data_IF_820152916571
#
_entry.id   IF_820152916571
#
_cell.length_a   1.000
_cell.length_b   1.000
_cell.length_c   1.000
_cell.angle_alpha   90.00
_cell.angle_beta   90.00
_cell.angle_gamma   90.00
#
_symmetry.space_group_name_H-M   'P 1'
#
loop_
_entity.id
_entity.type
_entity.pdbx_description
1 polymer ?
#
# COMPACT_ATOMS: atom_id res chain seq x y z
N UNK A 1 -10.16 22.89 -9.86
CA UNK A 1 -9.41 23.81 -11.78
C UNK A 1 -8.14 24.67 -11.64
N UNK A 2 -7.95 25.87 -10.71
CA UNK A 2 -7.02 26.50 -10.11
C UNK A 2 -5.68 25.38 -9.79
N UNK A 3 -5.64 24.92 -9.08
CA UNK A 3 -4.53 24.45 -8.36
C UNK A 3 -4.23 23.14 -9.83
N UNK A 4 -4.96 22.53 -10.10
CA UNK A 4 -4.66 21.89 -11.87
C UNK A 4 -3.87 22.85 -12.99
N UNK A 5 -4.39 23.83 -13.32
CA UNK A 5 -3.80 25.26 -14.16
C UNK A 5 -2.73 25.56 -13.64
N UNK A 6 -2.17 25.87 -12.19
CA UNK A 6 -1.03 26.14 -11.92
C UNK A 6 0.54 24.61 -11.88
N UNK A 7 -0.35 23.90 -11.52
CA UNK A 7 0.38 22.61 -12.23
C UNK A 7 0.68 22.33 -13.60
N UNK A 8 -0.45 22.64 -14.06
CA UNK A 8 -0.04 22.79 -16.13
C UNK A 8 1.08 23.84 -16.17
N UNK A 9 0.46 25.05 -15.46
CA UNK A 9 1.46 25.79 -15.61
C UNK A 9 3.16 25.74 -15.76
N UNK A 10 3.43 24.99 -14.43
CA UNK A 10 4.93 24.73 -14.44
C UNK A 10 4.80 23.67 -15.00
N UNK A 11 3.89 22.80 -15.46
CA UNK A 11 4.87 21.58 -16.08
C UNK A 11 4.94 22.11 -17.43
N UNK A 12 4.52 22.76 -18.35
CA UNK A 12 4.57 23.62 -19.38
C UNK A 12 5.67 24.34 -19.66
N UNK A 13 5.62 25.16 -18.58
CA UNK A 13 6.86 25.92 -18.53
C UNK A 13 8.66 25.29 -17.96
N UNK A 14 8.40 23.84 -17.47
CA UNK A 14 9.74 23.31 -17.03
C UNK A 14 10.27 22.15 -17.76
N UNK A 15 9.29 21.62 -19.11
CA UNK A 15 9.50 20.54 -19.52
C UNK A 15 9.27 19.25 -19.39
N UNK A 16 8.78 19.36 -18.10
CA UNK A 16 8.38 18.17 -17.58
C UNK A 16 7.15 16.76 -17.40
N UNK A 17 7.88 15.58 -17.58
CA UNK A 17 5.93 14.39 -17.70
C UNK A 17 5.41 15.11 -16.39
N UNK A 18 3.91 14.97 -16.20
CA UNK A 18 2.90 14.98 -15.67
C UNK A 18 2.12 13.93 -15.25
N UNK A 19 2.24 12.70 -14.50
CA UNK A 19 1.67 11.90 -14.50
C UNK A 19 0.61 11.66 -13.27
N UNK A 20 -0.46 11.77 -13.76
CA UNK A 20 -1.82 12.18 -12.76
C UNK A 20 -2.65 11.11 -12.28
N UNK A 21 -2.07 10.21 -11.28
CA UNK A 21 -2.69 9.44 -10.76
C UNK A 21 -4.34 9.20 -10.82
N UNK A 22 -5.43 8.74 -10.82
CA UNK A 22 -6.69 8.55 -10.25
C UNK A 22 -7.47 9.59 -10.68
N UNK A 23 -7.15 10.17 -11.99
CA UNK A 23 -7.82 11.27 -12.81
C UNK A 23 -9.34 11.02 -12.82
N UNK A 24 -9.84 9.95 -12.73
CA UNK A 24 -10.95 9.95 -13.35
C UNK A 24 -12.35 10.12 -11.34
N UNK A 25 -11.25 10.69 -10.42
CA UNK A 25 -12.14 11.41 -9.19
C UNK A 25 -12.16 12.47 -9.26
N UNK A 26 -11.57 13.40 -9.92
CA UNK A 26 -11.89 15.15 -10.14
C UNK A 26 -13.27 14.95 -10.70
N UNK A 27 -14.41 15.56 -9.96
CA UNK A 27 -15.66 16.33 -10.20
C UNK A 27 -15.64 16.74 -11.54
N UNK A 28 -16.65 16.26 -12.17
CA UNK A 28 -17.08 16.42 -13.37
C UNK A 28 -17.05 17.93 -14.34
N UNK A 29 -17.26 18.66 -13.21
CA UNK A 29 -17.70 20.22 -13.27
C UNK A 29 -16.07 20.72 -13.64
N UNK A 30 -15.19 19.76 -12.98
CA UNK A 30 -14.07 20.41 -13.22
C UNK A 30 -12.88 20.05 -14.20
N UNK A 31 -13.81 19.12 -14.51
CA UNK A 31 -12.49 17.70 -15.53
C UNK A 31 -13.06 18.81 -17.34
N UNK A 32 -14.26 19.42 -17.22
CA UNK A 32 -14.79 20.17 -18.59
C UNK A 32 -13.63 21.62 -18.16
N UNK A 33 -13.38 22.16 -17.35
CA UNK A 33 -12.82 23.35 -17.43
C UNK A 33 -10.61 23.03 -17.71
N UNK A 34 -11.02 21.77 -16.93
CA UNK A 34 -9.21 20.97 -17.15
C UNK A 34 -9.21 20.48 -19.00
N UNK A 35 -10.25 20.24 -19.87
CA UNK A 35 -10.29 20.43 -20.56
C UNK A 35 -9.96 21.34 -21.73
N UNK A 36 -10.14 22.76 -21.48
CA UNK A 36 -10.00 23.66 -22.25
C UNK A 36 -8.46 24.07 -21.71
N UNK A 37 -8.16 23.79 -20.24
CA UNK A 37 -6.72 24.01 -20.09
C UNK A 37 -5.49 23.23 -20.83
N UNK A 38 -5.72 22.19 -21.23
CA UNK A 38 -5.64 20.94 -21.53
C UNK A 38 -5.42 21.29 -23.62
N UNK A 39 -6.69 21.35 -23.98
CA UNK A 39 -6.66 22.17 -24.91
C UNK A 39 -5.74 22.65 -25.37
N UNK A 40 -5.39 23.70 -24.54
CA UNK A 40 -4.75 25.24 -24.99
C UNK A 40 -3.08 24.84 -25.15
N UNK A 41 -3.06 24.03 -23.88
CA UNK A 41 -1.36 23.54 -24.36
C UNK A 41 -1.29 22.61 -25.40
N UNK A 42 -2.48 21.43 -25.76
CA UNK A 42 -2.34 20.91 -26.81
C UNK A 42 -1.89 21.47 -28.04
N UNK A 43 -2.64 22.80 -28.01
CA UNK A 43 -2.80 23.50 -29.56
C UNK A 43 -1.41 23.73 -29.45
N UNK A 44 -1.10 24.72 -28.99
CA UNK A 44 0.62 25.58 -28.36
C UNK A 44 1.80 24.73 -28.93
N UNK A 45 1.59 23.10 -28.67
CA UNK A 45 2.50 22.18 -28.41
C UNK A 45 2.62 21.91 -30.71
N UNK A 46 1.46 21.71 -30.99
CA UNK A 46 0.72 20.95 -32.31
C UNK A 46 1.95 22.94 -32.93
N UNK A 47 1.65 23.58 -33.13
CA UNK A 47 1.55 25.00 -33.66
C UNK A 47 3.00 25.08 -33.29
N UNK A 48 3.74 24.64 -32.51
CA UNK A 48 5.65 24.83 -32.14
C UNK A 48 5.61 26.05 -31.55
N UNK A 49 4.30 26.50 -30.74
CA UNK A 49 4.82 27.81 -30.14
C UNK A 49 6.56 27.88 -28.86
N UNK A 50 6.77 29.25 -28.96
CA UNK A 50 7.62 28.95 -27.68
C UNK A 50 7.34 29.98 -26.37
N UNK A 51 6.24 30.81 -26.26
CA UNK A 51 5.65 31.29 -25.95
C UNK A 51 4.04 31.37 -26.18
N UNK A 52 2.88 31.27 -25.28
CA UNK A 52 1.24 31.13 -25.36
C UNK A 52 0.59 31.66 -24.04
N UNK A 53 -0.38 32.37 -24.23
CA UNK A 53 -1.36 32.65 -23.28
C UNK A 53 -1.86 31.62 -22.90
N UNK A 54 -1.92 30.74 -21.53
CA UNK A 54 -2.78 30.04 -20.33
C UNK A 54 -3.41 31.14 -19.67
N UNK A 55 -4.21 31.05 -19.09
CA UNK A 55 -5.09 31.31 -17.80
C UNK A 55 -4.88 33.00 -18.20
N UNK A 56 -5.05 33.52 -18.39
CA UNK A 56 -4.71 34.79 -18.91
C UNK A 56 -3.61 35.51 -19.26
N UNK A 57 -2.37 34.75 -18.76
CA UNK A 57 -0.76 34.81 -18.57
C UNK A 57 -0.35 34.51 -19.99
N UNK A 58 0.83 35.06 -20.57
CA UNK A 58 1.99 34.34 -21.46
C UNK A 58 2.96 33.60 -20.76
N UNK A 59 3.10 32.69 -20.92
CA UNK A 59 3.84 31.79 -20.21
C UNK A 59 4.76 31.23 -21.48
N UNK A 60 6.11 30.77 -21.00
CA UNK A 60 7.13 29.91 -21.71
C UNK A 60 6.55 28.17 -22.00
N UNK A 61 7.12 27.80 -23.25
CA UNK A 61 6.38 26.39 -23.39
C UNK A 61 7.73 25.79 -23.55
N UNK A 62 7.87 24.72 -22.99
CA UNK A 62 8.95 23.90 -23.26
C UNK A 62 8.17 22.24 -23.89
N UNK A 63 8.47 21.76 -25.21
CA UNK A 63 8.20 21.58 -26.17
C UNK A 63 8.31 19.65 -25.26
N UNK A 64 9.41 19.48 -24.64
CA UNK A 64 9.17 18.45 -24.08
C UNK A 64 8.30 17.85 -22.68
N UNK A 65 7.11 18.73 -22.70
CA UNK A 65 6.13 18.74 -21.34
C UNK A 65 5.03 17.06 -21.82
N UNK A 66 4.84 16.59 -20.61
CA UNK A 66 4.27 15.54 -21.36
C UNK A 66 2.63 15.21 -19.99
N UNK A 67 1.30 14.63 -20.45
CA UNK A 67 0.42 15.17 -19.79
C UNK A 67 -0.43 13.09 -19.79
N UNK A 68 -0.01 12.90 -19.03
CA UNK A 68 -0.12 11.09 -18.78
C UNK A 68 -1.62 11.41 -17.27
N UNK A 69 -2.54 10.42 -17.48
CA UNK A 69 -3.52 9.85 -16.69
C UNK A 69 -3.64 8.37 -16.56
N UNK A 70 -4.10 8.20 -15.11
CA UNK A 70 -3.99 7.16 -14.99
C UNK A 70 -5.40 6.66 -14.35
N UNK A 71 -6.34 5.61 -15.10
CA UNK A 71 -8.10 5.61 -14.35
C UNK A 71 -8.03 4.36 -14.23
N UNK A 72 -8.80 3.85 -13.12
CA UNK A 72 -8.77 2.68 -12.95
C UNK A 72 -10.82 2.52 -13.11
N UNK A 73 -11.79 2.38 -14.01
CA UNK A 73 -12.77 2.13 -14.16
C UNK A 73 -13.45 1.18 -13.55
N UNK A 74 -14.59 1.48 -12.86
CA UNK A 74 -15.66 0.26 -12.36
C UNK A 74 -14.91 0.39 -11.03
N UNK A 75 -14.29 1.45 -10.25
CA UNK A 75 -14.30 1.42 -9.09
C UNK A 75 -15.33 2.22 -8.24
N UNK A 76 -15.60 2.20 -6.93
CA UNK A 76 -16.60 3.13 -5.84
C UNK A 76 -16.44 4.10 -5.87
N UNK A 77 -16.68 5.20 -6.13
CA UNK A 77 -16.61 7.08 -6.47
C UNK A 77 -15.29 7.75 -7.76
N UNK A 78 -15.75 6.36 -8.50
CA UNK A 78 -15.43 6.88 -9.99
C UNK A 78 -16.26 7.48 -10.74
N UNK A 79 -15.64 8.60 -11.71
CA UNK A 79 -16.83 8.77 -12.63
C UNK A 79 -15.94 8.18 -13.77
N UNK A 80 -17.16 8.24 -14.86
CA UNK A 80 -16.57 7.94 -16.37
C UNK A 80 -16.02 9.39 -16.93
N UNK A 81 -14.95 9.64 -17.68
CA UNK A 81 -14.30 10.50 -18.26
C UNK A 81 -15.28 11.83 -19.24
N UNK A 82 -15.43 12.53 -19.57
CA UNK A 82 -16.45 13.12 -20.26
C UNK A 82 -15.73 13.25 -21.51
N UNK A 83 -16.72 12.40 -22.72
CA UNK A 83 -15.67 12.54 -24.00
C UNK A 83 -15.15 13.92 -24.68
N UNK A 84 -15.10 14.87 -24.06
CA UNK A 84 -14.27 15.95 -24.07
C UNK A 84 -13.03 16.10 -23.82
N UNK A 85 -12.48 15.52 -22.99
CA UNK A 85 -11.49 15.24 -21.95
C UNK A 85 -10.67 13.93 -23.04
N UNK A 86 -11.88 12.73 -22.80
CA UNK A 86 -10.99 11.40 -23.88
C UNK A 86 -10.41 11.66 -24.77
N UNK A 87 -11.68 12.82 -25.57
CA UNK A 87 -10.66 12.88 -27.18
C UNK A 87 -9.07 13.80 -27.11
N UNK A 88 -8.51 14.34 -26.06
CA UNK A 88 -7.24 14.52 -26.06
C UNK A 88 -6.35 13.75 -25.21
N UNK A 89 -6.62 12.11 -24.80
CA UNK A 89 -5.40 11.27 -24.59
C UNK A 89 -5.77 9.76 -25.69
N UNK A 90 -4.54 9.37 -25.61
CA UNK A 90 -4.51 8.29 -26.26
C UNK A 90 -4.97 6.58 -25.57
N UNK A 91 -5.81 6.27 -25.39
CA UNK A 91 -6.18 5.04 -24.64
C UNK A 91 -5.07 3.99 -24.55
N UNK A 92 -4.80 3.72 -23.91
CA UNK A 92 -4.00 2.46 -23.55
C UNK A 92 -4.42 1.50 -22.27
N UNK A 93 -4.29 -0.19 -22.71
CA UNK A 93 -5.17 -0.84 -22.33
C UNK A 93 -4.36 -1.34 -20.94
N UNK A 94 -4.43 -1.90 -20.10
CA UNK A 94 -3.68 -2.37 -19.18
C UNK A 94 -4.39 -3.72 -18.68
N UNK A 95 -4.59 -4.87 -19.30
CA UNK A 95 -5.79 -5.70 -18.24
C UNK A 95 -4.71 -6.67 -17.39
N UNK A 96 -4.29 -7.41 -18.39
CA UNK A 96 -3.20 -8.30 -16.73
C UNK A 96 -1.68 -8.53 -17.36
N UNK A 97 -1.28 -8.55 -16.55
CA UNK A 97 0.40 -8.55 -15.95
C UNK A 97 0.87 -10.02 -16.49
N UNK A 98 1.84 -10.57 -17.34
CA UNK A 98 2.84 -11.69 -16.90
C UNK A 98 3.71 -11.72 -15.57
N UNK A 99 2.60 -12.70 -14.49
CA UNK A 99 3.19 -12.66 -13.15
C UNK A 99 4.21 -13.82 -13.46
N UNK A 100 4.26 -14.88 -14.12
CA UNK A 100 5.33 -15.21 -14.12
C UNK A 100 6.60 -14.95 -14.42
N UNK A 101 6.92 -14.32 -15.68
CA UNK A 101 7.86 -13.07 -16.16
C UNK A 101 8.42 -12.55 -14.98
N UNK A 102 7.46 -11.57 -14.35
CA UNK A 102 7.53 -10.61 -13.40
C UNK A 102 8.40 -11.50 -11.86
N UNK A 103 7.97 -12.45 -11.39
CA UNK A 103 7.97 -13.28 -10.53
C UNK A 103 9.48 -13.76 -11.33
N UNK A 104 9.84 -14.32 -11.75
CA UNK A 104 11.07 -14.76 -12.64
C UNK A 104 11.90 -13.98 -12.66
N UNK A 105 11.96 -12.68 -13.31
CA UNK A 105 12.91 -11.42 -13.10
C UNK A 105 13.39 -11.10 -11.87
N UNK A 106 12.47 -10.99 -10.99
CA UNK A 106 12.61 -10.24 -9.50
C UNK A 106 13.50 -11.62 -8.73
N UNK A 107 12.78 -12.64 -9.10
CA UNK A 107 13.88 -14.19 -7.97
C UNK A 107 15.55 -14.18 -8.74
N UNK A 108 15.32 -13.75 -9.70
CA UNK A 108 16.66 -13.77 -10.45
C UNK A 108 17.85 -12.34 -9.86
N UNK A 109 16.92 -11.57 -10.09
CA UNK A 109 17.49 -10.04 -9.27
C UNK A 109 17.75 -10.18 -7.94
N UNK A 110 17.86 -11.03 -7.10
CA UNK A 110 17.92 -11.69 -5.81
C UNK A 110 18.68 -12.18 -5.32
N UNK A 111 19.71 -12.99 -6.59
CA UNK A 111 20.78 -14.26 -6.94
C UNK A 111 19.91 -15.39 -6.41
N UNK A 112 18.36 -15.52 -7.24
CA UNK A 112 17.89 -16.88 -6.73
C UNK A 112 18.29 -17.98 -8.31
N UNK A 113 19.55 -19.07 -8.28
CA UNK A 113 19.31 -19.76 -9.21
C UNK A 113 18.27 -20.71 -10.09
N UNK A 114 17.30 -20.90 -9.26
CA UNK A 114 16.23 -21.63 -9.70
C UNK A 114 14.72 -20.81 -10.22
N UNK A 115 15.39 -19.75 -10.30
CA UNK A 115 14.08 -18.18 -10.46
C UNK A 115 13.24 -19.14 -11.61
N UNK A 116 13.09 -19.72 -12.55
CA UNK A 116 12.25 -20.28 -13.17
C UNK A 116 11.02 -20.94 -12.68
N UNK A 117 11.92 -22.11 -12.21
CA UNK A 117 11.01 -23.19 -11.50
C UNK A 117 10.07 -22.41 -10.95
N UNK A 118 10.62 -21.62 -9.43
CA UNK A 118 10.35 -20.98 -8.49
C UNK A 118 9.25 -20.03 -8.89
N UNK A 119 9.43 -19.60 -10.12
CA UNK A 119 8.50 -18.41 -10.34
C UNK A 119 7.04 -19.01 -10.87
N UNK A 120 7.80 -20.17 -11.59
CA UNK A 120 5.90 -21.04 -11.80
C UNK A 120 5.03 -21.77 -10.66
N UNK A 121 6.08 -22.08 -9.84
CA UNK A 121 5.27 -22.50 -8.62
C UNK A 121 4.87 -21.85 -7.50
N UNK A 122 5.16 -20.73 -7.95
CA UNK A 122 4.46 -19.45 -6.94
C UNK A 122 3.42 -18.44 -7.66
N UNK A 123 3.26 -18.93 -9.05
CA UNK A 123 2.12 -18.38 -10.08
C UNK A 123 1.13 -19.03 -9.69
N UNK A 124 1.63 -20.62 -9.89
CA UNK A 124 0.32 -21.99 -9.57
C UNK A 124 0.04 -21.76 -8.34
N UNK A 125 0.91 -21.89 -7.42
CA UNK A 125 0.12 -21.43 -5.79
C UNK A 125 -1.10 -20.59 -5.76
N UNK A 126 -0.88 -19.14 -6.37
CA UNK A 126 -1.47 -18.24 -6.16
C UNK A 126 -2.84 -18.10 -7.28
N UNK A 127 -2.92 -18.85 -8.17
CA UNK A 127 -3.92 -19.18 -9.20
C UNK A 127 -4.81 -20.47 -8.40
N UNK A 128 -4.17 -21.86 -7.66
CA UNK A 128 -4.85 -22.71 -6.77
C UNK A 128 -5.43 -21.87 -5.60
N UNK A 129 -4.79 -21.32 -4.89
CA UNK A 129 -5.43 -20.87 -3.93
C UNK A 129 -6.59 -19.75 -4.22
N UNK A 130 -6.63 -18.99 -5.34
CA UNK A 130 -7.97 -17.94 -5.85
C UNK A 130 -8.90 -19.25 -6.11
N UNK A 131 -8.56 -20.26 -6.76
CA UNK A 131 -9.70 -21.48 -7.22
C UNK A 131 -10.25 -21.94 -6.29
N UNK A 132 -9.32 -22.11 -4.90
CA UNK A 132 -9.85 -23.12 -4.29
C UNK A 132 -10.23 -22.73 -2.70
N UNK A 133 -9.56 -21.71 -2.54
CA UNK A 133 -10.04 -21.35 -0.64
C UNK A 133 -11.38 -20.65 -1.08
N UNK A 134 -11.54 -19.90 0.31
CA UNK A 134 -13.12 -19.36 0.25
C UNK A 134 -13.28 -17.39 -0.66
N UNK A 135 -13.95 -17.38 -0.86
CA UNK A 135 -14.10 -16.26 -1.11
C UNK A 135 -14.15 -15.00 -0.28
N UNK A 136 -13.33 -14.40 0.16
CA UNK A 136 -13.21 -13.59 1.30
C UNK A 136 -12.58 -12.21 0.75
N UNK A 137 -13.60 -10.91 1.15
CA UNK A 137 -13.19 -9.46 0.93
C UNK A 137 -11.67 -9.05 1.00
N UNK A 138 -10.76 -9.57 2.49
CA UNK A 138 -9.22 -9.40 2.35
C UNK A 138 -7.96 -10.04 1.86
N UNK A 139 -8.98 -11.20 0.87
CA UNK A 139 -8.27 -11.90 0.23
C UNK A 139 -7.32 -11.08 -1.25
N UNK A 140 -6.12 -10.90 -1.15
CA UNK A 140 -5.41 -10.47 -2.32
C UNK A 140 -4.60 -11.48 -3.00
N UNK A 141 -5.44 -11.68 -4.17
CA UNK A 141 -3.95 -12.71 -5.27
C UNK A 141 -3.45 -11.68 -6.16
N UNK A 142 -3.41 -10.05 -6.24
CA UNK A 142 -2.84 -9.46 -7.16
C UNK A 142 -1.27 -9.40 -7.08
N UNK A 143 -0.93 -8.34 -7.87
CA UNK A 143 0.85 -8.05 -8.64
C UNK A 143 1.22 -7.40 -7.18
N UNK A 144 0.58 -6.68 -5.93
CA UNK A 144 1.07 -6.28 -4.93
C UNK A 144 1.01 -7.15 -3.69
N UNK A 145 0.30 -8.16 -4.15
CA UNK A 145 0.87 -9.38 -2.60
C UNK A 145 1.74 -9.88 -2.90
N UNK A 146 1.70 -10.80 -4.37
CA UNK A 146 3.04 -11.35 -5.05
C UNK A 146 4.12 -10.67 -5.17
N UNK A 147 4.24 -9.39 -5.37
CA UNK A 147 5.49 -8.15 -5.02
C UNK A 147 6.11 -8.33 -3.57
N UNK A 148 5.16 -8.10 -2.63
CA UNK A 148 5.21 -8.42 -1.42
C UNK A 148 6.18 -9.80 -1.01
N UNK A 149 5.62 -10.81 -1.49
CA UNK A 149 6.42 -11.88 -1.22
C UNK A 149 7.54 -12.11 -1.49
N UNK A 150 7.83 -11.79 -2.49
CA UNK A 150 9.33 -12.12 -3.54
C UNK A 150 10.10 -10.71 -2.79
N UNK A 151 9.91 -10.08 -1.89
CA UNK A 151 10.64 -8.95 -1.29
C UNK A 151 11.19 -9.80 -0.28
N UNK A 152 10.23 -10.20 0.80
CA UNK A 152 10.20 -10.70 1.68
C UNK A 152 11.51 -12.15 1.24
N UNK A 153 10.96 -13.35 0.30
CA UNK A 153 11.92 -13.89 -0.24
C UNK A 153 13.63 -13.45 -0.39
N UNK A 154 13.73 -12.31 -1.17
CA UNK A 154 15.43 -11.54 -1.06
C UNK A 154 15.65 -11.18 -0.35
N UNK A 155 14.79 -10.65 1.11
CA UNK A 155 15.49 -10.45 2.05
C UNK A 155 16.03 -11.93 2.78
N UNK A 156 15.46 -13.20 3.14
CA UNK A 156 15.63 -14.40 3.57
C UNK A 156 16.40 -15.06 3.34
N UNK A 157 16.91 -15.05 1.66
CA UNK A 157 18.07 -15.67 0.84
C UNK A 157 19.14 -14.78 1.61
N UNK A 158 19.13 -13.10 1.51
CA UNK A 158 20.44 -12.83 1.30
C UNK A 158 20.89 -12.98 3.47
N UNK A 159 19.94 -13.25 4.46
CA UNK A 159 20.18 -13.13 5.42
C UNK A 159 20.52 -15.17 5.74
N UNK A 160 20.10 -15.77 4.86
CA UNK A 160 20.44 -17.41 4.92
C UNK A 160 21.04 -17.54 3.46
N UNK A 161 22.02 -17.79 3.38
CA UNK A 161 22.34 -17.90 2.08
C UNK A 161 22.31 -19.35 1.73
N UNK A 162 23.12 -20.66 2.64
CA UNK A 162 23.23 -21.94 2.70
C UNK A 162 21.62 -22.66 2.81
N UNK A 163 20.28 -21.52 2.69
CA UNK A 163 19.73 -22.26 2.76
C UNK A 163 18.99 -22.78 1.46
N UNK A 164 18.34 -23.95 0.48
CA UNK A 164 17.78 -24.01 -0.32
C UNK A 164 16.67 -22.87 -0.71
N UNK A 165 16.73 -22.74 -1.51
CA UNK A 165 16.20 -21.92 -2.44
C UNK A 165 14.71 -21.70 -2.09
N UNK A 166 14.05 -23.29 -2.47
CA UNK A 166 13.00 -23.88 -2.07
C UNK A 166 12.30 -23.78 -1.23
N UNK A 167 13.20 -23.99 -0.13
CA UNK A 167 12.63 -23.92 1.24
C UNK A 167 12.25 -22.22 1.81
N UNK A 168 13.63 -21.71 1.19
CA UNK A 168 13.39 -19.99 1.38
C UNK A 168 11.62 -19.11 0.57
N UNK A 169 11.72 -19.57 -0.60
CA UNK A 169 10.37 -19.58 -1.43
C UNK A 169 9.11 -19.92 -0.45
N UNK A 170 9.18 -21.04 -0.12
CA UNK A 170 8.47 -21.81 0.92
C UNK A 170 8.14 -20.92 2.17
N UNK A 171 8.96 -20.89 2.90
CA UNK A 171 8.96 -19.99 4.00
C UNK A 171 8.21 -18.37 4.10
N UNK A 172 8.51 -17.86 2.99
CA UNK A 172 8.11 -16.88 2.31
C UNK A 172 6.75 -16.25 2.12
N UNK A 173 6.31 -17.69 1.29
CA UNK A 173 5.15 -17.70 0.91
C UNK A 173 3.87 -18.18 2.26
N UNK A 174 4.78 -18.87 2.82
CA UNK A 174 3.33 -19.23 3.86
C UNK A 174 3.62 -18.27 5.40
N UNK A 175 4.29 -17.67 5.66
CA UNK A 175 4.64 -16.88 6.54
C UNK A 175 3.66 -15.42 6.19
N UNK A 176 4.25 -14.75 5.19
CA UNK A 176 3.22 -13.94 4.56
C UNK A 176 1.94 -13.75 3.98
N UNK A 177 1.26 -15.08 3.95
CA UNK A 177 0.20 -15.42 3.85
C UNK A 177 -0.97 -15.93 4.96
N UNK A 178 -0.38 -16.67 5.91
CA UNK A 178 -0.45 -17.31 7.06
C UNK A 178 -1.51 -16.58 8.05
N UNK A 179 -1.33 -14.99 8.05
CA UNK A 179 -1.84 -14.42 9.33
C UNK A 179 -3.14 -13.63 8.61
N UNK A 180 -3.37 -13.70 7.05
CA UNK A 180 -4.60 -13.46 6.51
C UNK A 180 -5.80 -14.28 6.64
N UNK A 181 -5.33 -15.81 6.23
CA UNK A 181 -6.32 -16.74 5.98
C UNK A 181 -7.26 -17.12 7.48
N UNK A 182 -8.52 -17.18 6.87
CA UNK A 182 -9.76 -17.34 7.92
C UNK A 182 -9.17 -19.03 8.30
N UNK A 183 -9.56 -19.42 9.24
CA UNK A 183 -9.32 -20.92 9.88
C UNK A 183 -9.18 -22.02 9.51
N UNK A 184 -10.70 -22.04 8.65
CA UNK A 184 -11.03 -23.27 7.60
C UNK A 184 -10.03 -23.15 6.26
N UNK A 185 -9.93 -22.33 5.91
CA UNK A 185 -8.78 -21.97 4.76
C UNK A 185 -7.42 -22.01 4.86
N UNK A 186 -7.00 -22.47 6.10
CA UNK A 186 -5.46 -22.49 6.38
C UNK A 186 -5.10 -23.85 6.39
N UNK A 187 -5.83 -24.90 6.87
CA UNK A 187 -5.14 -26.35 6.59
C UNK A 187 -5.15 -26.56 4.80
N UNK A 188 -5.71 -26.13 3.94
CA UNK A 188 -5.97 -26.19 2.65
C UNK A 188 -4.88 -25.17 1.75
N UNK A 189 -4.78 -24.27 2.64
CA UNK A 189 -3.77 -23.44 1.42
C UNK A 189 -2.39 -24.30 1.90
N UNK A 190 -1.99 -24.58 3.52
CA UNK A 190 -0.94 -25.62 4.02
C UNK A 190 -0.96 -27.08 3.07
N UNK A 191 -2.56 -27.62 2.25
CA UNK A 191 -2.22 -28.56 1.90
C UNK A 191 -1.24 -28.19 0.45
N UNK A 192 -1.80 -27.12 -0.24
CA UNK A 192 -1.14 -26.63 -1.79
C UNK A 192 0.12 -26.30 -1.54
N UNK A 193 0.64 -25.73 -0.27
CA UNK A 193 1.85 -25.67 -0.38
C UNK A 193 2.73 -27.07 0.14
N UNK A 194 2.16 -28.50 0.68
CA UNK A 194 2.94 -29.12 0.47
C UNK A 194 2.76 -29.83 -0.79
N UNK A 195 2.08 -29.97 -1.56
CA UNK A 195 2.05 -30.67 -3.02
C UNK A 195 2.93 -29.98 -3.81
N UNK A 196 2.96 -28.09 -3.86
CA UNK A 196 3.94 -27.82 -4.54
C UNK A 196 5.33 -27.94 -4.04
N UNK A 197 5.89 -28.38 -2.79
CA UNK A 197 6.85 -28.51 -2.47
C UNK A 197 6.97 -29.78 -1.61
N UNK A 198 6.97 -30.49 -2.32
CA UNK A 198 7.11 -32.15 -1.72
C UNK A 198 8.27 -32.17 -0.57
N UNK A 199 8.43 -33.11 0.21
CA UNK A 199 9.38 -33.22 1.58
C UNK A 199 10.09 -32.00 2.14
N UNK A 200 9.06 -30.90 2.17
CA UNK A 200 10.37 -30.37 2.95
C UNK A 200 9.63 -29.58 3.77
N UNK A 201 10.15 -29.83 4.88
CA UNK A 201 9.37 -29.47 6.44
C UNK A 201 10.35 -28.03 6.57
N UNK A 202 8.91 -26.85 6.70
CA UNK A 202 9.30 -25.67 6.99
C UNK A 202 9.24 -25.54 8.62
N UNK A 203 10.26 -25.19 9.80
CA UNK A 203 10.51 -24.83 10.90
C UNK A 203 10.22 -23.42 10.80
N UNK A 204 8.79 -23.26 12.13
CA UNK A 204 8.29 -21.44 12.45
C UNK A 204 10.22 -21.27 12.83
N UNK A 205 10.63 -19.90 12.74
CA UNK A 205 11.27 -19.25 13.57
C UNK A 205 10.92 -18.77 14.34
N UNK A 206 11.17 -19.01 15.79
CA UNK A 206 10.70 -18.16 17.55
C UNK A 206 11.20 -16.74 17.30
N UNK A 207 10.70 -15.43 17.63
CA UNK A 207 11.48 -14.84 18.36
C UNK A 207 11.88 -14.72 19.77
N UNK A 208 12.70 -15.77 20.64
CA UNK A 208 12.41 -15.54 21.81
C UNK A 208 12.89 -14.40 23.34
N UNK A 209 12.96 -13.88 22.21
CA UNK A 209 13.15 -12.29 23.46
C UNK A 209 11.62 -11.14 22.78
N UNK A 210 11.16 -11.70 21.78
CA UNK A 210 9.89 -10.63 21.65
C UNK A 210 8.93 -11.51 22.44
N UNK A 211 9.10 -12.71 22.25
CA UNK A 211 7.81 -14.13 22.91
C UNK A 211 7.97 -13.22 24.42
N UNK A 212 9.09 -13.25 24.94
CA UNK A 212 9.09 -13.31 26.57
C UNK A 212 8.81 -11.47 26.89
N UNK A 213 8.82 -10.64 25.65
CA UNK A 213 8.64 -9.55 26.05
C UNK A 213 7.00 -9.17 26.15
N UNK A 214 6.53 -9.96 25.35
CA UNK A 214 4.80 -10.24 25.15
C UNK A 214 4.24 -10.40 26.04
N UNK A 215 4.88 -11.91 26.62
CA UNK A 215 3.99 -12.54 28.03
C UNK A 215 4.25 -11.61 29.13
N UNK A 216 5.56 -10.41 29.57
CA UNK A 216 5.52 -9.78 30.35
C UNK A 216 4.71 -8.96 30.40
N UNK A 217 3.80 -8.06 29.02
CA UNK A 217 3.57 -7.10 28.88
C UNK A 217 2.06 -7.34 29.20
N UNK A 218 1.36 -9.09 28.87
CA UNK A 218 0.37 -8.94 29.14
C UNK A 218 -0.12 -9.56 30.77
N UNK A 219 1.26 -9.85 31.23
CA UNK A 219 1.65 -10.30 33.12
C UNK A 219 1.44 -8.71 33.88
N UNK A 220 1.91 -7.28 33.08
CA UNK A 220 1.78 -6.01 33.64
C UNK A 220 0.64 -5.81 32.95
N UNK A 221 -0.34 -5.90 31.83
CA UNK A 221 -1.22 -5.65 32.42
C UNK A 221 -2.51 -6.23 32.96
N UNK A 222 -1.83 -7.48 33.94
CA UNK A 222 -2.64 -8.71 34.40
C UNK A 222 -3.96 -9.01 33.63
N UNK A 223 -3.60 -9.35 32.49
CA UNK A 223 -4.87 -10.05 31.56
C UNK A 223 -3.92 -11.64 31.37
N UNK A 224 -4.84 -12.57 31.05
CA UNK A 224 -4.86 -13.80 30.97
C UNK A 224 -3.68 -14.08 29.56
N UNK A 225 -2.70 -14.99 29.81
CA UNK A 225 -1.49 -15.19 28.57
C UNK A 225 -2.79 -16.38 27.94
N UNK A 226 -3.05 -15.87 26.51
CA UNK A 226 -3.68 -16.81 25.33
C UNK A 226 -2.46 -17.21 24.38
N UNK A 227 -2.32 -18.47 24.49
CA UNK A 227 -1.26 -18.68 23.30
C UNK A 227 -1.47 -18.25 21.93
N UNK A 228 -3.06 -17.90 21.37
CA UNK A 228 -3.52 -17.48 20.24
C UNK A 228 -3.25 -15.96 19.73
N UNK A 229 -3.57 -15.24 21.52
CA UNK A 229 -3.00 -14.07 21.26
C UNK A 229 -1.93 -13.95 21.41
N UNK A 230 -0.99 -14.10 21.90
CA UNK A 230 0.70 -13.94 21.85
C UNK A 230 1.23 -14.45 20.04
N UNK A 231 0.34 -15.32 19.67
CA UNK A 231 0.93 -16.04 18.45
C UNK A 231 0.19 -14.53 17.31
N UNK A 232 -0.85 -14.25 17.49
CA UNK A 232 -1.49 -12.88 17.20
C UNK A 232 -0.48 -11.29 16.98
N UNK A 233 -0.14 -11.39 18.41
CA UNK A 233 1.13 -10.25 18.56
C UNK A 233 2.24 -10.54 17.64
N UNK A 234 2.59 -11.87 17.44
CA UNK A 234 3.87 -12.34 16.84
C UNK A 234 3.54 -11.79 15.41
N UNK A 235 2.84 -12.71 14.77
CA UNK A 235 2.27 -12.14 13.78
C UNK A 235 2.23 -11.04 12.41
N UNK A 236 1.30 -9.61 13.56
CA UNK A 236 1.38 -8.60 13.31
C UNK A 236 2.77 -8.24 13.47
N UNK A 237 3.64 -8.22 13.96
CA UNK A 237 5.07 -8.28 14.51
C UNK A 237 5.72 -8.14 13.19
N UNK A 238 5.49 -9.56 12.79
CA UNK A 238 6.08 -9.69 10.95
C UNK A 238 5.96 -9.07 10.14
N UNK A 239 4.25 -9.23 10.04
CA UNK A 239 3.62 -8.20 9.08
C UNK A 239 3.94 -7.28 9.34
N UNK A 240 4.13 -6.17 10.24
CA UNK A 240 4.71 -4.65 10.05
C UNK A 240 6.55 -5.01 9.76
N UNK A 241 6.92 -5.80 9.92
CA UNK A 241 8.45 -5.30 9.63
C UNK A 241 8.57 -5.89 7.80
N UNK A 242 7.48 -6.23 7.41
CA UNK A 242 7.48 -6.41 5.34
C UNK A 242 6.74 -4.82 4.48
N UNK A 243 5.72 -4.34 5.99
CA UNK A 243 4.55 -3.47 5.56
C UNK A 243 4.78 -2.01 6.25
N UNK A 244 4.21 -0.97 5.87
CA UNK A 244 4.33 0.59 6.54
C UNK A 244 2.91 0.01 7.25
N UNK A 245 1.87 -0.55 6.40
CA UNK A 245 0.52 -0.22 7.29
C UNK A 245 -0.09 -2.00 7.15
N UNK A 246 -0.87 -1.82 8.43
CA UNK A 246 -1.48 -3.26 8.56
C UNK A 246 -2.67 -2.97 9.01
N UNK A 247 -3.64 -4.00 8.69
CA UNK A 247 -4.94 -4.00 9.04
C UNK A 247 -5.11 -5.24 9.97
N UNK A 248 -6.20 -4.76 11.22
CA UNK A 248 -6.66 -5.78 12.10
C UNK A 248 -7.84 -6.12 12.01
N UNK A 249 -8.19 -7.14 11.18
CA UNK A 249 -9.34 -8.10 10.93
C UNK A 249 -10.22 -8.72 11.80
N UNK A 250 -11.05 -8.41 12.42
CA UNK A 250 -11.99 -9.42 13.58
C UNK A 250 -13.30 -8.79 14.03
N UNK A 251 -13.92 -9.68 14.84
CA UNK A 251 -15.17 -9.48 15.33
C UNK A 251 -15.21 -8.44 16.75
N UNK A 252 -16.34 -7.90 16.76
CA UNK A 252 -16.39 -6.99 17.83
C UNK A 252 -16.10 -7.52 19.10
N UNK A 253 -15.68 -7.38 20.03
CA UNK A 253 -14.81 -7.45 21.42
C UNK A 253 -13.63 -8.87 20.89
N UNK A 254 -13.23 -9.01 19.80
CA UNK A 254 -12.22 -10.12 19.67
C UNK A 254 -10.74 -9.78 20.09
N UNK A 255 -10.61 -8.98 20.89
CA UNK A 255 -9.59 -8.42 21.57
C UNK A 255 -7.94 -7.83 20.49
N UNK A 256 -8.79 -6.68 19.49
CA UNK A 256 -8.27 -6.75 18.64
C UNK A 256 -7.50 -5.58 19.51
N UNK A 257 -7.78 -4.68 19.83
CA UNK A 257 -7.21 -3.10 20.55
C UNK A 257 -5.78 -4.04 21.89
N UNK A 258 -5.93 -5.35 22.53
CA UNK A 258 -5.53 -5.66 23.37
C UNK A 258 -4.08 -5.84 22.37
N UNK A 259 -3.97 -6.76 21.26
CA UNK A 259 -3.12 -6.62 20.45
C UNK A 259 -2.49 -6.02 20.09
N UNK A 260 -2.93 -4.93 19.66
CA UNK A 260 -1.86 -3.49 19.08
C UNK A 260 -1.20 -2.98 20.72
N UNK A 261 -1.98 -2.70 21.66
CA UNK A 261 -1.41 -2.33 22.74
C UNK A 261 -0.36 -2.92 23.45
N UNK A 262 -0.59 -4.51 23.06
CA UNK A 262 0.60 -5.65 23.66
C UNK A 262 1.74 -5.22 22.70
N UNK A 263 1.51 -4.95 21.37
CA UNK A 263 2.46 -5.02 20.77
C UNK A 263 3.59 -3.64 21.28
N UNK A 264 2.71 -2.75 21.27
CA UNK A 264 3.27 -1.61 21.58
C UNK A 264 4.65 -1.70 23.07
N UNK A 265 3.98 -2.31 23.91
CA UNK A 265 4.07 -2.53 24.96
C UNK A 265 5.65 -2.97 25.01
N UNK A 266 5.68 -4.15 24.40
CA UNK A 266 6.30 -5.19 24.21
C UNK A 266 7.82 -4.64 23.08
N UNK A 267 7.36 -3.81 22.05
CA UNK A 267 8.46 -3.03 21.60
C UNK A 267 9.55 -2.02 22.63
N UNK A 268 8.17 -1.28 23.92
CA UNK A 268 8.85 -0.19 24.20
C UNK A 268 9.86 -1.38 25.72
N UNK A 269 9.56 -2.68 26.13
CA UNK A 269 10.20 -3.28 27.08
C UNK A 269 11.86 -3.71 26.03
N UNK A 270 11.53 -4.23 24.74
CA UNK A 270 12.90 -4.04 23.96
C UNK A 270 14.04 -3.11 24.02
N UNK A 271 13.66 -2.17 24.35
CA UNK A 271 14.35 -0.38 24.52
C UNK A 271 13.88 0.20 23.11
N UNK A 272 12.83 -0.32 22.42
CA UNK A 272 12.56 0.81 21.28
C UNK A 272 10.92 1.32 21.80
N UNK A 273 11.29 2.62 22.40
CA UNK A 273 10.13 3.32 22.95
C UNK A 273 8.75 3.92 21.80
N UNK A 274 7.80 2.75 22.18
CA UNK A 274 6.97 2.86 21.07
C UNK A 274 4.93 3.38 21.28
N UNK A 275 4.81 4.55 20.51
CA UNK A 275 3.94 5.84 21.05
C UNK A 275 2.92 5.40 19.94
N UNK A 276 1.88 5.51 20.47
CA UNK A 276 0.51 5.19 19.59
C UNK A 276 -0.21 6.66 19.04
N UNK A 277 -0.12 6.71 18.33
CA UNK A 277 -1.16 7.67 17.41
C UNK A 277 -2.64 7.32 17.59
N UNK A 278 -3.44 7.28 17.94
CA UNK A 278 -4.94 6.75 18.01
C UNK A 278 -5.97 8.05 17.27
N UNK A 279 -6.41 7.84 16.41
CA UNK A 279 -7.50 8.95 16.15
C UNK A 279 -8.57 7.72 15.28
N UNK A 280 -10.13 8.44 15.63
CA UNK A 280 -10.99 7.97 14.56
C UNK A 280 -11.27 8.94 13.69
N UNK A 281 -11.66 8.18 12.40
CA UNK A 281 -11.41 8.91 11.21
C UNK A 281 -12.60 9.64 10.75
N UNK A 282 -13.50 9.00 11.26
CA UNK A 282 -15.15 9.36 10.93
C UNK A 282 -15.45 10.09 12.26
N UNK A 283 -14.66 10.45 12.96
CA UNK A 283 -14.89 10.92 14.28
C UNK A 283 -15.30 12.47 13.70
N UNK A 284 -14.31 13.18 12.57
CA UNK A 284 -14.56 14.44 11.73
C UNK A 284 -14.20 14.48 10.26
N UNK A 285 -14.86 15.56 10.26
CA UNK A 285 -14.86 15.33 8.17
C UNK A 285 -13.79 15.25 7.56
N UNK A 286 -13.67 14.56 6.41
CA UNK A 286 -12.63 14.67 5.53
C UNK A 286 -12.02 15.75 5.82
N UNK A 287 -12.22 17.35 5.49
CA UNK A 287 -11.63 18.48 5.51
C UNK A 287 -10.86 19.05 6.95
N UNK A 288 -11.54 18.26 7.98
CA UNK A 288 -10.86 18.33 9.09
C UNK A 288 -9.89 17.60 9.34
N UNK A 289 -10.26 16.11 8.94
CA UNK A 289 -8.60 14.98 9.14
C UNK A 289 -7.81 15.28 8.49
N UNK A 290 -7.94 15.77 6.95
CA UNK A 290 -6.63 16.20 6.04
C UNK A 290 -6.31 17.90 6.42
N UNK A 291 -6.92 18.97 6.26
CA UNK A 291 -7.06 19.99 6.00
C UNK A 291 -7.61 20.98 4.65
N UNK A 292 -7.75 22.04 4.27
CA UNK A 292 -8.11 22.36 3.06
C UNK A 292 -7.46 23.39 2.69
N UNK A 293 -7.18 23.81 1.59
CA UNK A 293 -7.26 25.50 1.43
C UNK A 293 -8.20 26.06 0.69
N UNK A 294 -8.04 26.97 1.69
CA UNK A 294 -9.11 28.05 1.70
C UNK A 294 -9.44 28.59 -0.03
N UNK A 295 -11.02 28.42 -0.41
CA UNK A 295 -10.99 28.87 -1.89
C UNK A 295 -10.64 30.33 -1.86
N UNK A 296 -10.78 31.17 -1.07
CA UNK A 296 -10.67 32.72 -1.00
C UNK A 296 -9.44 33.71 -0.67
N UNK A 297 -8.77 33.14 -0.20
CA UNK A 297 -7.75 33.70 0.69
C UNK A 297 -6.51 32.95 -0.30
N UNK A 298 -6.68 31.55 -0.23
CA UNK A 298 -5.32 30.44 -0.83
C UNK A 298 -4.87 30.29 0.51
N UNK A 299 -5.05 30.28 1.78
CA UNK A 299 -4.54 29.74 2.95
C UNK A 299 -4.53 28.22 3.04
N UNK A 300 -3.39 27.20 3.60
CA UNK A 300 -3.49 25.98 4.06
C UNK A 300 -3.86 26.21 5.37
N UNK A 301 -5.26 25.37 5.87
CA UNK A 301 -5.26 25.29 7.20
C UNK A 301 -5.17 24.25 7.17
N UNK A 302 -4.14 23.05 8.14
CA UNK A 302 -3.35 21.80 8.41
C UNK A 302 -4.84 21.08 9.19
N UNK A 303 -4.99 19.65 8.59
CA UNK A 303 -6.23 18.59 9.34
C UNK A 303 -5.05 18.01 10.67
N UNK A 304 -6.51 17.41 11.22
CA UNK A 304 -6.11 16.93 12.43
C UNK A 304 -4.67 15.37 12.24
N UNK A 305 -5.15 14.43 10.80
CA UNK A 305 -4.18 13.70 10.84
C UNK A 305 -3.00 14.42 9.94
N UNK A 306 -3.30 15.38 9.13
CA UNK A 306 -1.94 16.39 8.86
C UNK A 306 -1.04 16.83 9.54
N UNK A 307 -1.72 17.41 11.03
CA UNK A 307 -0.66 17.84 12.38
C UNK A 307 0.22 17.00 12.46
N UNK A 308 -1.20 15.45 13.00
CA UNK A 308 0.22 14.12 13.90
C UNK A 308 1.19 13.79 13.06
N UNK A 309 0.79 13.63 11.49
CA UNK A 309 1.77 12.79 10.39
C UNK A 309 2.93 14.36 10.90
N UNK A 310 3.00 15.48 10.89
CA UNK A 310 4.17 16.24 10.82
C UNK A 310 4.82 16.27 11.84
N UNK A 311 4.26 15.66 12.78
CA UNK A 311 4.15 15.96 14.70
C UNK A 311 5.64 14.69 14.51
N UNK A 312 4.77 13.42 14.38
CA UNK A 312 5.53 12.11 14.25
C UNK A 312 6.66 12.02 13.03
N UNK A 313 6.77 12.97 12.14
CA UNK A 313 8.01 12.65 11.05
C UNK A 313 8.70 13.66 11.17
N UNK A 314 8.78 14.61 12.99
CA UNK A 314 9.70 15.49 13.06
C UNK A 314 11.29 14.71 13.76
N UNK A 315 12.51 14.92 13.50
CA UNK A 315 13.85 14.30 13.73
C UNK A 315 13.66 14.15 14.84
N UNK A 316 14.46 12.69 15.75
CA UNK A 316 14.68 12.76 16.72
C UNK A 316 15.64 11.69 17.08
N UNK A 317 16.94 12.17 18.06
CA UNK A 317 17.29 11.29 18.49
C UNK A 317 17.09 9.71 18.93
N UNK A 318 16.20 9.85 19.55
CA UNK A 318 15.54 8.59 20.00
C UNK A 318 15.39 7.85 18.85
N UNK A 319 15.70 6.46 19.11
CA UNK A 319 15.38 5.00 18.54
C UNK A 319 14.21 4.58 19.19
N UNK A 320 12.86 5.62 18.58
CA UNK A 320 11.03 5.17 18.53
C UNK A 320 10.91 4.82 17.50
N UNK A 321 9.23 3.98 18.01
CA UNK A 321 8.38 3.66 17.38
C UNK A 321 7.76 4.70 17.10
N UNK A 322 6.81 5.41 16.20
CA UNK A 322 5.53 5.90 16.08
C UNK A 322 4.88 5.48 15.06
N UNK A 323 3.54 5.00 15.63
CA UNK A 323 2.08 4.59 14.71
C UNK A 323 1.33 5.63 14.72
N UNK A 324 0.86 5.35 14.05
CA UNK A 324 -0.84 5.89 13.69
C UNK A 324 -1.58 5.54 13.68
N UNK A 325 -2.68 4.88 14.50
CA UNK A 325 -3.70 3.90 14.61
C UNK A 325 -5.38 4.22 14.24
N UNK A 326 -5.81 4.42 13.40
CA UNK A 326 -6.97 4.53 12.52
C UNK A 326 -8.23 3.59 13.42
N UNK A 327 -8.93 3.60 14.67
CA UNK A 327 -9.45 3.44 15.17
C UNK A 327 -10.96 3.53 14.58
N UNK A 328 -11.54 2.83 13.69
CA UNK A 328 -12.97 3.13 13.70
C UNK A 328 -12.77 2.22 11.93
N UNK A 329 -14.14 2.35 11.42
CA UNK A 329 -14.60 1.83 10.09
C UNK A 329 -14.13 2.66 9.24
N UNK A 330 -13.66 1.27 8.03
CA UNK A 330 -12.82 1.91 6.92
C UNK A 330 -14.21 2.35 5.43
N UNK A 331 -14.01 3.23 5.18
CA UNK A 331 -14.50 3.86 4.18
C UNK A 331 -13.85 4.54 2.85
N UNK A 332 -14.28 4.56 1.26
CA UNK A 332 -14.18 4.71 0.46
C UNK A 332 -13.06 6.36 0.54
N UNK A 333 -14.39 7.30 0.76
CA UNK A 333 -14.32 8.82 1.48
C UNK A 333 -12.85 9.21 1.77
N UNK A 334 -12.80 8.70 3.15
CA UNK A 334 -11.08 8.74 3.77
C UNK A 334 -9.77 7.84 3.56
N UNK A 335 -10.25 7.16 3.11
CA UNK A 335 -8.89 5.76 3.08
C UNK A 335 -8.16 6.03 2.01
N UNK A 336 -8.60 6.84 0.44
CA UNK A 336 -8.36 6.73 -0.57
C UNK A 336 -7.41 8.44 -0.73
N UNK A 337 -7.58 9.18 0.14
CA UNK A 337 -7.13 10.58 0.50
C UNK A 337 -5.44 10.57 0.78
#
# INVERSE_FOLDING_TARGET
YKAIGTNLAGLAQCGAWGCFDEFNRIDISVLSVISTQLQTIRTALVLKLKKFIFEGQEIDLDPKVGIFITMNPGYAGRTELPESVKALFRPVVCILPDLEMICLISLFSDGFLQAKVLAKKMTVLYKLAREQLSKQFHYDWGLRALNAVLRMAGVLKRASPDISESLVLMRALRDMNYPKFVYEDMPLFLGLIRDLFPGMDCPRVGYPDFNAAVEGAFAQKKLQILPEQVDKVVQMYETMMTRHSTMIVGPTGGGKSVVIHILSQAQTKLGYPTKLHTLNPKACTVIELYGILDPITRDWTDGLLSNIFREINRPTEKQERRYILFDGDVDALWIEN
#
